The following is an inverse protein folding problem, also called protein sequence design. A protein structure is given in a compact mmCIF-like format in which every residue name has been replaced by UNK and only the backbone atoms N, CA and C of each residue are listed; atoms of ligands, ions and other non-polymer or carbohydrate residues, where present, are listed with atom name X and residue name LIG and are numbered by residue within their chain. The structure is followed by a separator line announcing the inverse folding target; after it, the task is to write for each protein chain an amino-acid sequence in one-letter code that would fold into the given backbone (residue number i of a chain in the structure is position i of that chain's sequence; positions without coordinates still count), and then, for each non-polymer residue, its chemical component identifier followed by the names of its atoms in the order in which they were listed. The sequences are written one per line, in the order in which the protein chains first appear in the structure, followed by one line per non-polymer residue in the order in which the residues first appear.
data_IF_650512281514
#
_entry.id   IF_650512281514
#
_cell.length_a   1.000
_cell.length_b   1.000
_cell.length_c   1.000
_cell.angle_alpha   90.00
_cell.angle_beta   90.00
_cell.angle_gamma   90.00
#
_symmetry.space_group_name_H-M   'P 1'
#
loop_
_entity.id
_entity.type
_entity.pdbx_description
1 polymer ?
#
# COMPACT_ATOMS: atom_id res chain seq x y z
N UNK A 1 -1.46 -11.03 -7.66
CA UNK A 1 -2.20 -9.91 -7.11
C UNK A 1 -3.07 -8.97 -8.02
N UNK A 2 -4.18 -8.99 -8.03
CA UNK A 2 -4.68 -8.12 -9.08
C UNK A 2 -5.00 -6.83 -8.43
N UNK A 3 -5.54 -5.91 -9.37
CA UNK A 3 -5.73 -4.42 -8.69
C UNK A 3 -6.83 -4.62 -7.75
N UNK A 4 -8.12 -5.35 -7.78
CA UNK A 4 -9.03 -5.40 -6.92
C UNK A 4 -8.45 -5.49 -5.51
N UNK A 5 -7.04 -6.41 -5.25
CA UNK A 5 -6.82 -6.84 -3.70
C UNK A 5 -5.55 -5.59 -3.42
N UNK A 6 -4.89 -5.28 -4.68
CA UNK A 6 -4.41 -4.15 -4.16
C UNK A 6 -5.24 -3.04 -3.58
N UNK A 7 -6.32 -2.83 -4.29
CA UNK A 7 -7.21 -1.24 -3.67
C UNK A 7 -7.70 -1.97 -2.31
N UNK A 8 -7.83 -3.13 -2.23
CA UNK A 8 -8.26 -3.19 -0.45
C UNK A 8 -6.99 -3.34 0.23
N UNK A 9 -6.11 -3.67 -0.43
CA UNK A 9 -4.40 -3.92 0.80
C UNK A 9 -4.63 -2.19 0.88
N UNK A 10 -4.62 -1.30 -0.21
CA UNK A 10 -4.34 0.51 0.26
C UNK A 10 -5.33 0.82 0.73
N UNK A 11 -6.58 0.36 0.44
CA UNK A 11 -7.87 1.38 1.23
C UNK A 11 -8.25 0.71 2.55
N UNK A 12 -8.28 -0.65 2.35
CA UNK A 12 -8.76 -1.37 4.06
C UNK A 12 -7.96 -1.77 4.60
N UNK A 13 -7.10 -2.70 4.42
CA UNK A 13 -6.34 -3.14 5.06
C UNK A 13 -4.52 -2.34 5.83
N UNK A 14 -4.26 -1.57 5.00
CA UNK A 14 -3.23 -0.67 5.30
C UNK A 14 -3.95 0.44 5.80
N UNK A 15 -4.01 1.30 5.01
CA UNK A 15 -4.79 2.51 5.10
C UNK A 15 -5.92 1.92 6.34
N UNK A 16 -6.36 1.38 6.85
CA UNK A 16 -7.56 0.76 7.82
C UNK A 16 -6.29 0.83 9.36
N UNK A 17 -5.18 -0.06 8.79
CA UNK A 17 -4.21 0.10 10.38
C UNK A 17 -3.73 1.45 10.98
N UNK A 18 -3.33 2.05 9.50
CA UNK A 18 -2.62 3.28 9.81
C UNK A 18 -4.20 4.66 10.92
N UNK A 19 -5.09 4.31 10.10
CA UNK A 19 -6.06 5.17 10.61
C UNK A 19 -6.80 4.47 12.42
N UNK A 20 -6.79 3.07 12.11
CA UNK A 20 -7.38 2.56 13.38
C UNK A 20 -6.75 2.15 14.24
N UNK A 21 -4.81 2.22 14.48
CA UNK A 21 -4.42 1.57 15.10
C UNK A 21 -4.63 2.43 16.46
N UNK A 22 -4.62 2.18 17.86
CA UNK A 22 -4.97 2.11 18.66
C UNK A 22 -3.50 2.45 19.63
N UNK A 23 -2.55 3.83 19.69
CA UNK A 23 -1.35 3.68 20.05
C UNK A 23 -1.37 4.20 21.68
N UNK A 24 -0.43 3.06 21.94
CA UNK A 24 -0.29 3.66 23.65
C UNK A 24 1.05 4.13 23.51
N UNK A 25 0.95 4.86 25.05
CA UNK A 25 2.12 6.19 24.82
C UNK A 25 3.71 5.61 24.62
N UNK A 26 3.79 3.81 25.16
CA UNK A 26 5.07 3.31 24.98
C UNK A 26 5.33 2.86 23.41
N UNK A 27 4.27 3.05 22.40
CA UNK A 27 4.65 2.27 21.12
C UNK A 27 5.59 3.24 20.56
N UNK A 28 5.56 4.72 21.30
CA UNK A 28 6.60 5.61 20.42
C UNK A 28 6.15 6.20 18.75
N UNK A 29 6.45 5.72 17.56
CA UNK A 29 6.34 5.89 16.19
C UNK A 29 6.17 4.17 15.81
N UNK A 30 6.06 3.45 16.65
CA UNK A 30 5.97 1.92 15.84
C UNK A 30 4.74 1.56 16.02
N UNK A 31 4.50 0.59 14.67
CA UNK A 31 3.07 -0.37 15.04
C UNK A 31 3.46 -1.78 15.12
N UNK A 32 2.88 -2.52 15.35
CA UNK A 32 2.61 -3.94 15.08
C UNK A 32 2.13 -4.14 13.72
N UNK A 33 2.86 -6.03 13.31
CA UNK A 33 2.19 -6.31 11.98
C UNK A 33 0.62 -6.40 11.81
N UNK A 34 0.35 -7.05 13.34
CA UNK A 34 -0.99 -7.27 13.57
C UNK A 34 -1.79 -6.51 12.89
N UNK A 35 -1.60 -4.92 13.03
CA UNK A 35 -2.92 -3.91 12.80
C UNK A 35 -3.43 -4.16 11.58
N UNK A 36 -2.57 -4.76 10.28
CA UNK A 36 -2.64 -4.46 9.02
C UNK A 36 -3.37 -6.12 8.68
N UNK A 37 -2.57 -6.95 9.27
CA UNK A 37 -3.19 -8.41 9.02
C UNK A 37 -1.56 -9.15 8.90
N UNK A 38 -1.33 -10.51 9.41
CA UNK A 38 -0.24 -11.08 9.45
C UNK A 38 0.05 -11.78 7.28
N UNK A 39 -1.17 -11.51 6.91
CA UNK A 39 -1.65 -12.22 5.50
C UNK A 39 -0.48 -11.55 4.23
N UNK A 40 0.09 -10.51 5.10
CA UNK A 40 0.61 -10.19 3.30
C UNK A 40 2.40 -9.20 4.32
N UNK A 41 3.62 -8.95 3.76
CA UNK A 41 4.81 -8.80 3.86
C UNK A 41 4.62 -7.20 3.47
N UNK A 42 5.31 -6.37 3.66
CA UNK A 42 5.93 -4.84 3.39
C UNK A 42 5.91 -4.46 1.91
N UNK A 43 6.66 -5.76 1.12
CA UNK A 43 6.98 -5.87 -0.30
C UNK A 43 5.35 -6.22 -0.96
N UNK A 44 4.30 -6.59 -0.34
CA UNK A 44 3.19 -6.88 -0.98
C UNK A 44 2.70 -5.59 -0.99
N UNK A 45 2.88 -4.82 0.57
CA UNK A 45 2.01 -3.09 0.52
C UNK A 45 2.42 -2.33 -0.74
N UNK A 46 3.83 -2.74 -0.68
CA UNK A 46 4.52 -1.44 -1.90
C UNK A 46 4.08 -2.35 -3.60
N UNK A 47 4.14 -2.98 -3.46
CA UNK A 47 3.12 -3.48 -4.66
C UNK A 47 2.10 -3.18 -4.76
N UNK A 48 0.92 -3.56 -4.06
CA UNK A 48 -0.60 -2.66 -3.76
C UNK A 48 -0.55 -1.11 -4.26
N UNK A 49 0.19 -0.60 -3.56
CA UNK A 49 0.58 0.78 -3.88
C UNK A 49 0.74 1.08 -5.53
N UNK A 50 1.82 0.32 -6.02
CA UNK A 50 1.97 0.47 -7.29
C UNK A 50 0.87 0.13 -8.67
N UNK A 51 0.32 -1.26 -8.28
CA UNK A 51 -0.72 -1.40 -9.10
C UNK A 51 -1.85 -0.16 -8.83
N UNK A 52 -2.54 0.47 -7.63
CA UNK A 52 -3.19 1.27 -7.11
C UNK A 52 -2.86 2.73 -8.02
N UNK A 53 -1.79 3.08 -8.04
CA UNK A 53 -1.47 4.15 -8.48
C UNK A 53 -1.02 3.84 -9.93
N UNK A 54 -0.61 2.98 -10.73
CA UNK A 54 -0.83 3.11 -11.98
C UNK A 54 -2.54 2.84 -12.44
N UNK A 55 -3.48 2.70 -11.58
CA UNK A 55 -5.26 2.85 -12.45
C UNK A 55 -5.44 3.93 -11.84
N UNK A 56 -4.90 4.43 -10.99
CA UNK A 56 -5.42 5.82 -10.61
C UNK A 56 -4.81 6.69 -11.88
N UNK A 57 -3.53 7.06 -12.32
CA UNK A 57 -2.82 7.40 -12.83
C UNK A 57 -3.73 7.71 -14.19
N UNK A 58 -3.99 6.27 -14.91
CA UNK A 58 -4.52 5.62 -16.03
C UNK A 58 -5.77 6.60 -16.35
N UNK A 59 -6.87 6.36 -15.45
CA UNK A 59 -8.06 6.62 -15.09
C UNK A 59 -8.26 8.18 -14.64
N UNK A 60 -7.33 8.64 -14.27
CA UNK A 60 -7.73 10.11 -12.96
C UNK A 60 -8.84 10.09 -12.01
N UNK A 61 -8.58 9.02 -11.23
CA UNK A 61 -9.49 8.42 -10.32
C UNK A 61 -9.25 9.58 -8.81
N UNK A 62 -8.43 10.21 -8.75
CA UNK A 62 -8.20 10.81 -7.35
C UNK A 62 -7.38 12.32 -8.06
N UNK A 63 -7.59 13.19 -6.86
CA UNK A 63 -6.48 14.62 -6.99
C UNK A 63 -5.29 14.32 -6.90
N UNK A 64 -4.90 15.19 -7.10
CA UNK A 64 -3.43 15.47 -6.52
C UNK A 64 -3.14 15.71 -5.39
N UNK A 65 -3.87 16.13 -4.44
CA UNK A 65 -3.91 16.00 -3.06
C UNK A 65 -4.05 14.41 -2.28
N UNK A 66 -5.22 14.04 -2.78
CA UNK A 66 -5.19 12.64 -2.67
C UNK A 66 -4.19 11.70 -2.81
N UNK A 67 -3.69 11.81 -3.98
CA UNK A 67 -2.04 11.26 -4.57
C UNK A 67 -1.40 11.32 -3.26
N UNK A 68 -1.04 12.81 -3.51
CA UNK A 68 0.06 13.10 -1.77
C UNK A 68 -0.43 12.32 -0.44
N UNK A 69 -1.69 12.35 -0.62
CA UNK A 69 -2.18 11.62 1.06
C UNK A 69 -1.59 9.98 0.74
N UNK A 70 -2.01 9.50 -0.26
CA UNK A 70 -1.20 7.88 -0.22
C UNK A 70 0.25 7.87 -0.52
N UNK A 71 0.72 8.70 -1.03
CA UNK A 71 2.15 8.91 -0.98
C UNK A 71 2.83 8.99 0.40
N UNK A 72 2.52 9.37 1.71
CA UNK A 72 2.65 10.21 2.83
C UNK A 72 2.05 8.81 3.58
N UNK A 73 1.08 8.59 3.40
CA UNK A 73 0.74 6.98 4.17
C UNK A 73 1.78 5.91 3.79
N UNK A 74 2.27 5.47 2.43
CA UNK A 74 3.25 5.03 2.41
C UNK A 74 4.51 5.18 3.42
N UNK A 75 4.96 6.27 3.64
CA UNK A 75 6.22 6.69 4.12
C UNK A 75 6.01 6.04 5.74
N UNK A 76 4.87 5.29 6.35
CA UNK A 76 4.59 5.07 7.08
C UNK A 76 4.77 3.27 7.46
N UNK A 77 5.13 3.26 6.14
CA UNK A 77 5.09 1.60 6.44
C UNK A 77 6.63 0.96 6.96
N UNK A 78 7.62 1.52 6.82
CA UNK A 78 8.28 1.14 8.15
C UNK A 78 8.50 1.26 9.61
N UNK A 79 7.56 2.20 10.22
CA UNK A 79 7.15 2.01 11.29
C UNK A 79 6.40 1.19 11.36
N UNK A 80 5.86 0.38 11.05
CA UNK A 80 4.99 -1.43 11.17
C UNK A 80 6.11 -2.41 11.52
N UNK A 81 6.47 -2.96 12.53
CA UNK A 81 7.46 -3.74 13.12
C UNK A 81 6.74 -5.52 13.49
N UNK A 82 7.55 -6.51 13.44
CA UNK A 82 6.77 -7.26 14.39
C UNK A 82 6.23 -7.60 15.50
N UNK A 83 5.07 -8.15 15.81
CA UNK A 83 4.39 -7.95 17.05
C UNK A 83 5.79 -8.62 18.17
N UNK A 84 6.82 -9.15 17.87
CA UNK A 84 7.73 -9.56 19.07
C UNK A 84 8.43 -8.45 19.81
N UNK A 85 9.19 -7.97 18.55
CA UNK A 85 9.45 -6.23 18.69
C UNK A 85 8.76 -5.34 19.29
N UNK A 86 7.59 -5.52 18.84
CA UNK A 86 6.68 -4.35 19.53
C UNK A 86 6.51 -4.57 21.24
N UNK A 87 6.35 -5.59 21.33
CA UNK A 87 6.31 -6.14 22.94
C UNK A 87 7.76 -5.65 23.46
N UNK A 88 8.90 -6.03 22.56
CA UNK A 88 10.28 -5.31 23.37
C UNK A 88 10.13 -3.89 23.21
N UNK A 89 9.69 -2.87 22.43
CA UNK A 89 9.43 -1.70 21.91
C UNK A 89 8.78 -1.02 23.22
N UNK A 90 7.51 -1.60 23.78
CA UNK A 90 6.90 -1.18 24.54
C UNK A 90 7.77 -1.48 26.07
N UNK A 91 8.31 -2.44 26.21
CA UNK A 91 9.10 -3.15 27.39
C UNK A 91 9.82 -1.91 27.55
N UNK A 92 10.85 -1.59 27.20
CA UNK A 92 12.25 -0.69 26.60
C UNK A 92 11.36 0.72 26.82
N UNK A 93 10.69 1.21 26.20
CA UNK A 93 9.80 2.08 26.26
C UNK A 93 9.61 2.84 27.88
N UNK A 94 8.68 1.82 28.21
CA UNK A 94 8.34 1.76 29.49
C UNK A 94 9.32 2.03 30.85
N UNK A 95 10.40 1.31 31.05
CA UNK A 95 11.90 1.74 31.53
C UNK A 95 12.31 2.99 31.21
N UNK A 96 11.79 3.67 29.78
CA UNK A 96 12.93 4.72 29.53
C UNK A 96 11.61 6.03 30.54
N UNK A 97 10.10 5.84 29.76
CA UNK A 97 9.67 6.83 30.30
C UNK A 97 8.50 6.27 31.67
N UNK A 98 9.11 5.30 32.39
CA UNK A 98 8.38 5.38 33.40
C UNK A 98 8.74 6.63 34.94
N UNK A 99 7.89 7.35 35.31
CA UNK A 99 8.56 8.65 35.90
C UNK A 99 8.66 8.26 38.00
N UNK A 100 8.44 7.12 38.12
CA UNK A 100 8.29 6.24 39.50
C UNK A 100 10.16 6.83 39.80
N UNK A 101 9.90 7.67 41.06
CA UNK A 101 10.85 7.56 41.98
C UNK A 101 12.08 6.73 42.09
N UNK A 102 11.26 5.27 42.45
CA UNK A 102 12.25 3.85 42.66
C UNK A 102 12.86 3.23 41.40
N UNK A 103 11.89 3.58 40.10
CA UNK A 103 12.47 3.14 39.13
C UNK A 103 13.60 4.09 38.33
N UNK A 104 13.31 5.12 38.98
CA UNK A 104 14.94 6.02 38.59
C UNK A 104 16.16 5.68 39.25
N UNK A 105 16.19 4.86 40.54
CA UNK A 105 16.97 4.73 41.33
C UNK A 105 18.08 2.99 41.05
N UNK A 106 17.52 2.46 40.67
CA UNK A 106 17.34 0.88 40.23
C UNK A 106 17.47 0.46 39.16
N UNK A 107 17.46 1.48 38.22
CA UNK A 107 17.45 0.71 36.67
C UNK A 107 18.52 1.58 35.30
N UNK A 108 19.92 2.13 36.03
CA UNK A 108 20.98 2.44 34.99
C UNK A 108 21.56 2.35 34.25
N UNK A 109 21.73 0.67 34.27
CA UNK A 109 22.09 -0.36 33.15
C UNK A 109 21.42 -0.62 32.25
N UNK A 110 19.81 -1.25 33.03
CA UNK A 110 18.77 -1.31 32.25
C UNK A 110 17.67 -0.31 31.44
N UNK A 111 18.56 1.39 31.69
CA UNK A 111 17.63 2.15 30.87
C UNK A 111 19.04 2.80 29.66
N UNK A 112 20.33 2.48 30.08
CA UNK A 112 21.42 1.96 29.39
C UNK A 112 20.92 0.90 27.74
N UNK A 113 20.28 0.13 28.17
CA UNK A 113 20.03 -1.03 27.68
C UNK A 113 18.74 -1.14 26.51
N UNK A 114 17.54 -0.34 27.53
CA UNK A 114 16.50 -0.04 26.89
C UNK A 114 16.68 0.74 25.60
N UNK A 115 17.62 1.89 25.87
CA UNK A 115 18.13 3.08 25.36
C UNK A 115 18.65 2.49 23.52
N UNK A 116 19.70 1.63 24.15
CA UNK A 116 20.21 0.71 22.87
C UNK A 116 19.42 0.14 22.17
N UNK A 117 18.62 -0.85 22.48
CA UNK A 117 17.65 -1.27 21.94
C UNK A 117 17.05 -0.63 21.35
N UNK A 118 15.90 0.55 21.75
CA UNK A 118 15.21 1.57 20.95
C UNK A 118 16.07 2.04 19.80
N UNK A 119 17.02 2.72 19.80
CA UNK A 119 18.24 2.91 19.19
C UNK A 119 18.46 2.05 17.63
N UNK A 120 19.00 0.96 17.88
CA UNK A 120 18.56 -0.59 17.20
C UNK A 120 17.01 -0.50 16.53
N UNK A 121 15.68 0.00 17.25
CA UNK A 121 14.78 -0.53 16.51
C UNK A 121 14.66 0.83 15.39
N UNK A 122 14.82 1.83 15.71
CA UNK A 122 15.11 3.32 14.96
C UNK A 122 15.41 3.00 13.77
N UNK A 123 17.22 2.36 13.98
CA UNK A 123 17.79 2.51 12.73
C UNK A 123 17.37 1.63 11.87
N UNK A 124 16.49 0.42 12.38
CA UNK A 124 16.42 -1.08 11.38
C UNK A 124 15.06 -0.10 10.90
N UNK A 125 13.99 0.53 11.08
CA UNK A 125 13.10 1.20 10.68
C UNK A 125 13.73 2.22 9.76
N UNK A 126 15.11 2.29 9.57
CA UNK A 126 15.08 3.49 8.36
C UNK A 126 16.19 2.36 7.42
N UNK A 127 15.24 1.27 6.67
CA UNK A 127 16.96 0.55 6.11
C UNK A 127 16.83 1.54 4.79
N UNK A 128 18.46 0.65 4.70
CA UNK A 128 19.28 1.76 3.51
C UNK A 128 18.44 1.57 2.05
N UNK A 129 17.60 0.58 2.27
CA UNK A 129 16.37 0.41 0.48
C UNK A 129 15.11 1.19 1.36
N UNK A 130 14.98 2.18 0.87
CA UNK A 130 13.72 3.67 0.82
C UNK A 130 12.44 2.54 -0.08
N UNK A 131 11.58 2.48 -0.14
CA UNK A 131 10.43 1.96 -0.49
C UNK A 131 9.73 3.28 -0.91
N UNK A 132 10.38 4.46 -1.19
CA UNK A 132 9.83 5.48 -1.85
C UNK A 132 10.67 5.67 -2.68
N UNK A 133 12.04 5.72 -2.69
CA UNK A 133 12.94 5.51 -3.50
C UNK A 133 12.42 3.92 -4.96
N UNK A 134 11.95 2.78 -4.55
CA UNK A 134 11.21 2.01 -5.53
C UNK A 134 10.23 2.75 -5.61
N UNK A 135 8.98 3.44 -4.95
CA UNK A 135 7.77 3.92 -5.75
C UNK A 135 8.28 5.22 -6.43
N UNK A 136 9.34 5.97 -6.34
CA UNK A 136 9.30 7.10 -7.24
C UNK A 136 9.67 6.40 -8.63
N UNK A 137 10.89 5.54 -8.38
CA UNK A 137 11.32 5.31 -9.95
C UNK A 137 10.17 4.26 -10.88
N UNK A 138 8.92 3.44 -10.36
CA UNK A 138 7.94 3.05 -10.27
C UNK A 138 6.85 4.25 -10.82
N UNK A 139 6.73 5.56 -10.52
CA UNK A 139 5.82 6.14 -10.55
C UNK A 139 6.03 7.73 -11.62
N UNK A 140 7.69 7.60 -11.91
CA UNK A 140 8.50 8.08 -13.38
C UNK A 140 7.91 7.24 -14.13
N UNK A 141 8.70 5.94 -14.13
CA UNK A 141 8.00 5.03 -15.49
C UNK A 141 6.53 4.91 -16.07
N UNK A 142 5.82 4.82 -14.99
CA UNK A 142 4.33 5.12 -15.60
C UNK A 142 3.84 6.45 -16.14
N UNK A 143 4.08 7.29 -15.14
CA UNK A 143 4.07 8.82 -15.58
C UNK A 143 4.30 9.16 -16.91
N UNK A 144 5.46 8.09 -17.59
CA UNK A 144 6.26 8.49 -18.86
C UNK A 144 5.46 7.26 -19.44
N UNK A 145 5.00 6.34 -19.44
CA UNK A 145 4.29 5.68 -20.25
C UNK A 145 2.94 5.97 -20.61
N UNK A 146 2.00 6.67 -19.50
CA UNK A 146 1.04 7.25 -19.55
C UNK A 146 0.93 8.24 -21.06
N UNK A 147 1.84 9.05 -20.88
CA UNK A 147 1.97 10.23 -21.98
C UNK A 147 2.11 9.15 -23.22
N UNK A 148 3.10 8.42 -23.69
CA UNK A 148 2.97 7.81 -24.61
C UNK A 148 2.09 6.78 -25.05
N UNK A 149 1.36 6.25 -24.35
CA UNK A 149 0.44 5.72 -24.42
C UNK A 149 -1.02 6.49 -24.77
N UNK A 150 -1.21 7.58 -24.62
CA UNK A 150 -2.18 8.51 -24.58
C UNK A 150 -2.12 9.10 -26.16
N UNK A 151 -0.39 9.36 -26.69
CA UNK A 151 -0.38 9.98 -27.63
C UNK A 151 -0.59 8.76 -28.74
N UNK A 152 -0.27 7.69 -28.58
CA UNK A 152 -0.67 6.67 -29.77
C UNK A 152 -2.53 6.24 -29.56
N UNK A 153 -2.91 6.24 -28.31
CA UNK A 153 -4.47 6.22 -27.96
C UNK A 153 -5.32 7.08 -28.90
N UNK A 154 -4.70 8.76 -28.95
CA UNK A 154 -5.59 9.52 -29.75
C UNK A 154 -5.18 9.63 -31.26
N UNK A 155 -3.90 8.98 -31.76
CA UNK A 155 -3.58 9.00 -33.14
C UNK A 155 -4.39 8.23 -34.02
N UNK A 156 -4.92 7.04 -33.54
CA UNK A 156 -6.14 6.22 -33.95
C UNK A 156 -7.59 6.81 -34.42
N UNK A 157 -8.21 6.68 -35.48
CA UNK A 157 -9.52 6.39 -35.41
C UNK A 157 -10.16 5.55 -35.24
N UNK A 158 -11.06 5.75 -33.65
CA UNK A 158 -11.22 4.74 -32.77
C UNK A 158 -12.96 4.01 -32.84
N UNK A 159 -12.89 3.01 -32.37
CA UNK A 159 -14.34 2.61 -32.09
C UNK A 159 -14.07 1.94 -30.18
N UNK A 160 -14.96 1.79 -29.50
CA UNK A 160 -14.91 1.49 -27.63
C UNK A 160 -14.04 0.31 -27.28
N UNK A 161 -14.50 -0.82 -28.47
CA UNK A 161 -13.27 -2.01 -28.60
C UNK A 161 -11.72 -1.36 -28.62
N UNK A 162 -11.53 -0.56 -29.36
CA UNK A 162 -10.18 -0.10 -29.46
C UNK A 162 -9.77 0.59 -28.12
N UNK A 163 -10.46 0.80 -27.30
CA UNK A 163 -9.83 1.44 -25.93
C UNK A 163 -9.59 0.31 -24.92
N UNK A 164 -9.94 -0.40 -24.77
CA UNK A 164 -10.45 -1.39 -23.64
C UNK A 164 -8.83 -2.50 -24.10
N UNK A 165 -8.73 -2.69 -25.27
CA UNK A 165 -7.08 -3.10 -26.13
C UNK A 165 -6.36 -2.40 -25.67
N UNK A 166 -6.04 -1.48 -25.57
CA UNK A 166 -4.98 -0.07 -25.13
C UNK A 166 -5.17 -0.22 -23.73
N UNK A 167 -6.54 -0.14 -23.16
CA UNK A 167 -6.04 -0.56 -21.64
C UNK A 167 -5.16 -2.16 -21.03
N UNK A 168 -5.16 -2.21 -21.50
CA UNK A 168 -4.56 -4.04 -21.70
C UNK A 168 -3.30 -4.04 -21.72
N UNK A 169 -2.70 -3.14 -22.62
CA UNK A 169 -1.42 -2.68 -23.10
C UNK A 169 -0.70 -1.79 -22.03
N UNK A 170 -1.35 -1.01 -21.36
CA UNK A 170 -1.33 -0.32 -20.34
C UNK A 170 -0.96 -1.20 -19.12
N UNK A 171 -2.13 -1.98 -18.53
CA UNK A 171 -1.97 -2.64 -17.48
C UNK A 171 -0.97 -3.98 -17.64
N UNK A 172 -0.95 -4.46 -18.68
CA UNK A 172 0.53 -5.11 -19.04
C UNK A 172 1.86 -4.53 -18.94
N UNK A 173 2.20 -3.38 -18.73
CA UNK A 173 3.24 -2.46 -18.62
C UNK A 173 3.43 -2.33 -17.33
N UNK A 174 2.30 -1.89 -17.03
CA UNK A 174 2.28 -1.67 -15.04
C UNK A 174 2.64 -2.70 -14.03
N UNK A 175 2.20 -3.66 -14.86
CA UNK A 175 2.38 -5.27 -14.09
C UNK A 175 4.15 -5.37 -13.91
N UNK A 176 4.38 -5.33 -15.50
CA UNK A 176 6.10 -5.65 -15.80
C UNK A 176 6.33 -4.95 -14.96
N UNK A 177 6.54 -3.78 -14.76
CA UNK A 177 7.40 -2.12 -14.11
C UNK A 177 7.47 -2.68 -12.99
N UNK A 178 6.13 -3.05 -12.26
CA UNK A 178 5.65 -3.29 -10.75
C UNK A 178 6.55 -4.37 -10.28
N UNK A 179 6.82 -5.60 -11.64
CA UNK A 179 7.58 -6.90 -11.44
C UNK A 179 6.81 -8.02 -10.50
N UNK A 180 5.04 -7.46 -10.87
CA UNK A 180 4.36 -8.52 -9.96
C UNK A 180 3.81 -9.48 -11.61
N UNK A 181 3.56 -10.97 -11.18
CA UNK A 181 3.22 -11.67 -11.93
C UNK A 181 1.92 -11.52 -12.43
N UNK A 182 1.40 -11.16 -14.16
CA UNK A 182 0.12 -10.89 -13.94
C UNK A 182 -0.18 -12.25 -15.00
N UNK A 183 -1.65 -12.45 -14.50
CA UNK A 183 -2.50 -13.62 -15.06
C UNK A 183 -3.99 -12.82 -16.20
N UNK A 184 -4.59 -14.01 -17.00
CA UNK A 184 -4.76 -13.18 -18.15
C UNK A 184 -6.37 -12.54 -17.72
N UNK A 185 -6.72 -12.96 -16.24
CA UNK A 185 -8.06 -11.68 -15.76
C UNK A 185 -7.65 -10.43 -15.08
N UNK A 186 -6.28 -10.19 -15.32
CA UNK A 186 -5.69 -8.88 -14.36
C UNK A 186 -6.47 -7.76 -15.13
N UNK A 187 -6.45 -7.49 -16.65
CA UNK A 187 -6.78 -6.36 -17.06
C UNK A 187 -8.42 -5.97 -17.01
N UNK A 188 -9.24 -7.77 -16.84
CA UNK A 188 -10.72 -7.01 -16.78
C UNK A 188 -10.65 -6.29 -15.54
N UNK A 189 -9.95 -6.74 -14.27
CA UNK A 189 -9.81 -6.45 -13.15
C UNK A 189 -9.45 -5.25 -12.69
N UNK A 190 -8.50 -4.77 -13.73
CA UNK A 190 -8.18 -3.62 -13.84
C UNK A 190 -9.10 -2.03 -14.22
N UNK A 191 -10.28 -2.43 -14.62
CA UNK A 191 -11.13 -1.37 -15.17
C UNK A 191 -11.76 -0.14 -13.78
N UNK A 192 -11.89 0.75 -14.35
CA UNK A 192 -12.57 1.15 -13.03
C UNK A 192 -14.07 0.61 -12.58
N UNK A 193 -13.93 1.62 -11.70
CA UNK A 193 -14.77 0.65 -10.66
C UNK A 193 -16.41 1.16 -11.35
N UNK A 194 -16.88 1.97 -12.10
CA UNK A 194 -17.80 2.39 -12.59
C UNK A 194 -18.32 1.10 -13.75
N UNK A 195 -17.27 0.86 -14.42
CA UNK A 195 -17.46 -0.58 -15.38
C UNK A 195 -17.42 -1.66 -14.89
N UNK A 196 -16.88 -2.12 -13.38
CA UNK A 196 -16.48 -3.14 -12.49
C UNK A 196 -18.15 -3.41 -12.53
N UNK A 197 -18.62 -2.51 -11.81
CA UNK A 197 -20.44 -2.41 -10.90
C UNK A 197 -21.24 -2.66 -12.27
N UNK A 198 -21.09 -2.12 -13.65
CA UNK A 198 -21.93 -2.33 -14.54
C UNK A 198 -21.77 -4.09 -14.84
N UNK A 199 -20.52 -4.40 -15.09
CA UNK A 199 -20.30 -5.92 -15.38
C UNK A 199 -20.45 -6.95 -13.90
N UNK A 200 -20.68 -6.05 -13.18
CA UNK A 200 -20.91 -6.84 -12.20
C UNK A 200 -23.19 -7.20 -12.28
N UNK A 201 -23.54 -5.77 -12.20
CA UNK A 201 -24.91 -5.84 -12.43
C UNK A 201 -25.40 -6.89 -13.58
N UNK A 202 -24.52 -6.86 -14.61
CA UNK A 202 -24.80 -7.21 -15.87
C UNK A 202 -24.19 -8.90 -16.02
N UNK A 203 -24.38 -9.49 -15.02
CA UNK A 203 -23.38 -10.88 -14.64
C UNK A 203 -22.26 -11.02 -15.93
N UNK A 204 -21.49 -10.09 -16.16
CA UNK A 204 -20.30 -10.46 -17.11
C UNK A 204 -19.36 -10.53 -16.30
N UNK A 205 -18.61 -11.99 -16.49
CA UNK A 205 -16.87 -12.55 -15.78
C UNK A 205 -17.65 -12.75 -14.74
N UNK A 206 -19.09 -14.18 -14.24
CA UNK A 206 -19.23 -14.10 -12.88
C UNK A 206 -18.15 -15.01 -11.90
N UNK A 207 -17.51 -16.09 -13.13
CA UNK A 207 -16.28 -16.32 -12.03
C UNK A 207 -15.29 -15.44 -11.16
N UNK A 208 -14.94 -14.57 -12.46
CA UNK A 208 -13.94 -13.65 -12.32
C UNK A 208 -14.40 -12.35 -10.44
N UNK A 209 -15.80 -12.25 -11.48
CA UNK A 209 -15.98 -10.93 -10.12
C UNK A 209 -16.91 -11.12 -9.05
N UNK A 210 -17.12 -12.35 -8.96
CA UNK A 210 -18.14 -12.87 -7.77
C UNK A 210 -17.35 -12.67 -6.85
N UNK A 211 -16.07 -12.70 -6.83
CA UNK A 211 -15.04 -12.94 -5.12
C UNK A 211 -14.99 -11.43 -4.61
N UNK A 212 -15.24 -10.51 -5.36
CA UNK A 212 -15.07 -9.39 -5.13
C UNK A 212 -16.58 -8.18 -5.00
N UNK A 213 -17.90 -8.87 -5.65
CA UNK A 213 -18.95 -8.31 -5.99
C UNK A 213 -19.09 -7.39 -4.96
N UNK A 214 -19.65 -7.10 -3.45
CA UNK A 214 -19.78 -6.75 -2.68
C UNK A 214 -18.67 -5.31 -2.46
N UNK A 215 -17.32 -5.79 -2.51
CA UNK A 215 -16.71 -4.60 -2.32
C UNK A 215 -16.43 -3.24 -3.82
N UNK A 216 -16.99 -4.18 -4.55
CA UNK A 216 -17.25 -3.01 -5.76
C UNK A 216 -18.17 -2.56 -6.02
N UNK A 217 -19.25 -2.74 -5.10
CA UNK A 217 -20.28 -2.67 -5.59
C UNK A 217 -20.39 -1.07 -4.25
N UNK A 218 -19.29 -1.62 -2.84
CA UNK A 218 -19.58 -0.63 -1.93
C UNK A 218 -18.58 0.56 -2.27
N UNK A 219 -17.21 0.13 -2.89
CA UNK A 219 -16.56 1.24 -3.13
C UNK A 219 -16.88 2.40 -3.97
N UNK A 220 -15.73 3.58 -3.74
CA UNK A 220 -16.21 4.69 -4.57
C UNK A 220 -15.03 4.74 -5.25
#
# INVERSE_FOLDING_TARGET
MNFLDAHIIVHVRYGGALANHKATKYDMIFRPYSDYGNDFDKKTIVNAFKLFFAHTILFNTRTQEEFEQYQSVLCHLDSFIPDSDMERVRKSSKILYDKGFIAKILNASAKEYAKKEIDEFVASATPPYSWTAEMDRFLTGIIDYKAVWLREYQAQERSSNDFWNYVQTYCDYAYQLAGIPETETDGILFAPFDQLRSDVINNRYPNILKPYADYIMESS
#
